data_IF_102511188813
#
_entry.id   IF_102511188813
#
_cell.length_a   1.000
_cell.length_b   1.000
_cell.length_c   1.000
_cell.angle_alpha   90.00
_cell.angle_beta   90.00
_cell.angle_gamma   90.00
#
_symmetry.space_group_name_H-M   'P 1'
#
loop_
_entity.id
_entity.type
_entity.pdbx_description
1 polymer ?
#
# COMPACT_ATOMS: atom_id res chain seq x y z
N UNK A 1 27.53 6.60 -11.94
CA UNK A 1 26.46 7.24 -10.70
C UNK A 1 25.50 6.56 -10.96
N UNK A 2 25.40 5.54 -9.48
CA UNK A 2 24.15 4.68 -9.88
C UNK A 2 22.76 4.94 -9.85
N UNK A 3 21.63 4.23 -9.10
CA UNK A 3 20.29 4.63 -9.44
C UNK A 3 20.25 4.13 -7.63
N UNK A 4 19.10 5.06 -6.83
CA UNK A 4 18.92 4.53 -5.74
C UNK A 4 17.57 3.72 -5.86
N UNK A 5 17.81 2.51 -4.88
CA UNK A 5 16.14 1.91 -4.83
C UNK A 5 16.22 2.52 -2.87
N UNK A 6 15.00 3.14 -3.09
CA UNK A 6 14.20 3.92 -1.94
C UNK A 6 13.77 2.35 -1.27
N UNK A 7 13.93 1.65 -0.12
CA UNK A 7 13.64 0.45 0.69
C UNK A 7 13.13 1.22 1.63
N UNK A 8 10.89 0.99 1.36
CA UNK A 8 10.08 1.92 2.08
C UNK A 8 9.65 0.86 2.59
N UNK A 9 9.58 -0.51 2.01
CA UNK A 9 8.96 -1.87 2.98
C UNK A 9 9.58 -2.11 4.13
N UNK A 10 9.29 -3.34 4.90
CA UNK A 10 10.29 -4.28 5.88
C UNK A 10 10.35 -5.16 4.90
N UNK A 11 10.36 -5.92 4.08
CA UNK A 11 10.72 -7.45 3.03
C UNK A 11 11.80 -6.45 2.71
N UNK A 12 13.11 -7.99 2.52
CA UNK A 12 14.36 -7.80 1.36
C UNK A 12 13.85 -7.25 0.39
N UNK A 13 14.13 -6.39 -0.13
CA UNK A 13 14.69 -6.36 -1.84
C UNK A 13 14.82 -7.78 -2.65
N UNK A 14 14.13 -7.27 -4.02
CA UNK A 14 14.34 -8.89 -4.92
C UNK A 14 15.84 -9.14 -4.83
N UNK A 15 16.03 -10.72 -5.00
CA UNK A 15 17.22 -10.94 -5.66
C UNK A 15 17.91 -9.90 -6.90
N UNK A 16 17.67 -9.54 -8.02
CA UNK A 16 17.79 -8.58 -9.19
C UNK A 16 18.42 -7.08 -8.15
N UNK A 17 17.64 -6.29 -7.11
CA UNK A 17 17.77 -5.58 -6.86
C UNK A 17 19.37 -5.77 -5.59
N UNK A 18 19.04 -6.69 -4.79
CA UNK A 18 20.57 -7.29 -4.22
C UNK A 18 21.46 -7.42 -5.37
N UNK A 19 21.35 -8.30 -6.34
CA UNK A 19 22.77 -8.38 -7.43
C UNK A 19 22.84 -6.90 -7.93
N UNK A 20 21.73 -6.33 -8.36
CA UNK A 20 22.65 -4.71 -8.83
C UNK A 20 23.31 -4.24 -7.86
N UNK A 21 22.32 -4.30 -6.69
CA UNK A 21 23.57 -3.26 -5.43
C UNK A 21 24.93 -3.99 -5.58
N UNK A 22 25.18 -5.17 -5.15
CA UNK A 22 26.47 -5.86 -5.16
C UNK A 22 27.21 -5.68 -6.83
N UNK A 23 26.84 -5.38 -7.70
CA UNK A 23 27.65 -4.56 -8.58
C UNK A 23 27.58 -3.00 -8.74
N UNK A 24 27.44 -2.20 -8.05
CA UNK A 24 27.09 -0.68 -7.27
C UNK A 24 26.69 0.02 -8.53
N UNK A 25 25.45 -0.44 -9.27
CA UNK A 25 24.50 0.20 -10.33
C UNK A 25 23.46 0.88 -9.45
N UNK A 26 22.89 0.27 -8.29
CA UNK A 26 22.04 0.42 -8.02
C UNK A 26 22.63 0.49 -5.95
N UNK A 27 21.95 1.16 -5.29
CA UNK A 27 22.47 1.72 -3.86
C UNK A 27 21.27 1.76 -2.99
N UNK A 28 20.75 0.54 -2.46
CA UNK A 28 19.93 0.45 -1.34
C UNK A 28 19.61 1.60 -0.67
N UNK A 29 18.48 2.35 -0.26
CA UNK A 29 18.53 3.19 0.62
C UNK A 29 17.52 3.11 1.52
N UNK A 30 17.10 2.77 2.71
CA UNK A 30 15.72 3.06 3.84
C UNK A 30 15.59 4.69 3.68
N UNK A 31 14.15 4.36 3.47
CA UNK A 31 13.27 5.77 2.90
C UNK A 31 14.04 6.64 4.41
N UNK A 32 14.02 6.23 5.44
CA UNK A 32 13.81 7.03 6.55
C UNK A 32 15.62 8.11 6.53
N UNK A 33 16.44 7.34 6.13
CA UNK A 33 17.97 7.38 6.33
C UNK A 33 17.90 8.63 4.54
N UNK A 34 17.32 8.66 3.93
CA UNK A 34 17.34 9.39 2.42
C UNK A 34 17.62 11.17 2.44
N UNK A 35 18.62 11.77 1.99
CA UNK A 35 18.77 12.92 2.11
C UNK A 35 18.76 13.61 0.16
N UNK A 36 18.78 15.24 0.53
CA UNK A 36 19.11 15.67 -0.38
C UNK A 36 20.16 15.79 -1.06
N UNK A 37 21.31 15.28 -0.63
CA UNK A 37 22.64 15.29 -0.73
C UNK A 37 22.91 13.50 -1.84
N UNK A 38 22.45 12.78 -1.07
CA UNK A 38 22.20 11.25 -1.68
C UNK A 38 21.67 11.57 -3.38
N UNK A 39 20.30 12.22 -2.96
CA UNK A 39 19.55 11.82 -4.42
C UNK A 39 20.46 12.68 -5.36
N UNK A 40 21.34 13.81 -5.22
CA UNK A 40 22.00 14.63 -5.76
C UNK A 40 23.01 14.13 -6.41
N UNK A 41 23.78 13.17 -5.81
CA UNK A 41 24.61 11.98 -5.96
C UNK A 41 24.34 10.90 -6.95
N UNK A 42 22.86 11.04 -7.51
CA UNK A 42 22.65 9.55 -8.22
C UNK A 42 22.03 9.78 -9.32
N UNK A 43 21.64 8.94 -10.24
CA UNK A 43 20.88 9.23 -11.37
C UNK A 43 19.97 9.20 -11.55
N UNK A 44 19.59 8.09 -10.77
CA UNK A 44 17.90 7.60 -10.46
C UNK A 44 17.63 7.24 -9.49
N UNK A 45 15.93 7.53 -9.38
CA UNK A 45 15.39 6.99 -7.99
C UNK A 45 14.69 5.77 -8.73
N UNK A 46 14.29 4.93 -7.58
CA UNK A 46 12.79 4.06 -7.77
C UNK A 46 12.24 3.74 -6.49
N UNK A 47 10.93 4.05 -6.89
CA UNK A 47 10.15 4.23 -5.81
C UNK A 47 8.95 3.08 -5.21
N UNK A 48 9.02 2.18 -4.66
CA UNK A 48 7.57 1.03 -5.01
C UNK A 48 6.40 1.67 -4.54
N UNK A 49 5.31 1.00 -3.92
CA UNK A 49 3.88 1.06 -3.93
C UNK A 49 4.01 1.49 -2.49
N UNK A 50 4.48 1.21 -1.77
CA UNK A 50 4.72 1.54 -0.15
C UNK A 50 5.70 2.76 0.19
N UNK A 51 5.69 3.68 -0.95
CA UNK A 51 6.52 4.77 -0.37
C UNK A 51 5.65 5.55 0.89
N UNK A 52 6.39 6.27 1.75
CA UNK A 52 5.87 7.30 2.39
C UNK A 52 5.86 8.29 1.72
N UNK A 53 4.71 8.83 0.99
CA UNK A 53 4.46 10.00 0.34
C UNK A 53 4.67 11.14 1.41
N UNK A 54 3.91 10.99 2.68
CA UNK A 54 4.20 11.89 4.13
C UNK A 54 5.47 12.53 3.97
N UNK A 55 6.21 11.79 3.96
CA UNK A 55 7.59 11.73 4.53
C UNK A 55 8.60 12.58 3.21
N UNK A 56 8.44 12.02 2.01
CA UNK A 56 8.67 12.73 0.58
C UNK A 56 7.75 14.27 -0.13
N UNK A 57 6.68 14.50 0.93
CA UNK A 57 5.92 15.61 1.27
C UNK A 57 7.60 16.70 1.48
N UNK A 58 8.27 16.54 2.58
CA UNK A 58 9.02 17.45 2.90
C UNK A 58 10.41 17.56 2.21
N UNK A 59 10.42 16.69 1.17
CA UNK A 59 11.59 16.36 0.29
C UNK A 59 11.10 16.83 -1.37
N UNK A 60 10.50 17.81 -1.13
CA UNK A 60 10.17 18.31 -2.76
C UNK A 60 10.85 18.87 -3.17
N UNK A 61 11.32 20.03 -2.59
CA UNK A 61 12.66 20.87 -3.36
C UNK A 61 13.95 20.02 -3.51
N UNK A 62 14.41 18.73 -2.48
CA UNK A 62 15.25 18.43 -2.99
C UNK A 62 14.81 17.04 -4.03
N UNK A 63 13.71 16.40 -4.54
CA UNK A 63 13.15 15.36 -5.19
C UNK A 63 12.80 16.83 -6.70
N UNK A 64 12.63 17.77 -6.71
CA UNK A 64 12.78 18.98 -7.99
C UNK A 64 14.15 18.76 -8.00
N UNK A 65 15.06 19.11 -7.17
CA UNK A 65 16.62 19.62 -7.53
C UNK A 65 16.84 18.71 -8.22
N UNK A 66 17.05 16.97 -7.71
CA UNK A 66 17.30 16.03 -8.37
C UNK A 66 16.66 15.63 -9.82
N UNK A 67 15.32 15.94 -9.78
CA UNK A 67 15.27 16.34 -11.18
C UNK A 67 15.48 16.96 -12.52
N UNK A 68 15.63 18.55 -12.03
CA UNK A 68 16.19 19.58 -13.07
C UNK A 68 17.76 19.53 -12.98
N UNK A 69 18.17 18.55 -12.34
CA UNK A 69 19.40 18.16 -12.37
C UNK A 69 19.48 16.80 -13.59
N UNK A 70 18.34 16.89 -14.47
CA UNK A 70 18.55 15.38 -15.61
C UNK A 70 18.33 14.10 -14.80
N UNK A 71 17.58 14.05 -13.29
CA UNK A 71 17.62 12.88 -12.63
C UNK A 71 16.37 12.38 -13.32
N UNK A 72 16.45 10.67 -13.50
CA UNK A 72 15.16 10.02 -13.86
C UNK A 72 14.40 9.02 -12.47
N UNK A 73 13.44 9.35 -12.32
CA UNK A 73 12.31 8.94 -11.14
C UNK A 73 11.61 8.02 -12.02
N UNK A 74 11.27 6.55 -11.55
CA UNK A 74 10.93 5.44 -11.57
C UNK A 74 9.51 5.46 -9.93
N UNK A 75 8.15 5.47 -10.47
CA UNK A 75 7.24 5.90 -9.09
C UNK A 75 6.44 4.53 -9.58
N UNK A 76 6.49 3.75 -8.88
CA UNK A 76 5.28 2.42 -8.85
C UNK A 76 3.98 3.19 -7.32
N UNK A 77 2.92 2.50 -7.68
CA UNK A 77 2.06 3.22 -6.73
C UNK A 77 0.72 4.22 -7.12
N UNK A 78 0.02 4.37 -6.19
CA UNK A 78 -1.07 6.02 -6.54
C UNK A 78 -0.21 6.78 -5.70
N UNK A 79 -0.08 8.07 -6.66
CA UNK A 79 0.19 9.48 -6.47
C UNK A 79 -0.61 10.06 -5.35
N UNK A 80 -1.07 10.10 -4.03
CA UNK A 80 -1.85 10.56 -3.66
C UNK A 80 -1.41 11.86 -2.86
N UNK A 81 0.21 12.47 -2.98
CA UNK A 81 0.72 13.62 -2.43
C UNK A 81 0.94 14.22 -3.58
N UNK A 82 0.73 14.99 -4.44
CA UNK A 82 1.52 15.18 -5.54
C UNK A 82 3.48 15.88 -5.70
N UNK A 83 4.10 14.89 -5.81
CA UNK A 83 5.16 15.46 -4.82
C UNK A 83 6.11 16.49 -6.00
N UNK A 84 5.38 16.43 -7.40
CA UNK A 84 6.58 17.22 -7.83
C UNK A 84 5.41 18.52 -8.66
N UNK A 85 6.09 19.63 -8.77
CA UNK A 85 4.86 20.46 -9.62
C UNK A 85 4.28 20.03 -10.98
N UNK A 86 2.86 19.78 -11.38
CA UNK A 86 2.62 19.35 -12.60
C UNK A 86 1.91 17.77 -12.37
N UNK A 87 2.27 17.31 -11.24
CA UNK A 87 1.68 15.94 -11.17
C UNK A 87 0.22 16.45 -10.33
N UNK A 88 -0.53 15.13 -10.54
CA UNK A 88 -2.02 15.43 -10.05
C UNK A 88 -1.92 14.04 -9.09
N UNK A 89 -3.48 14.11 -8.66
CA UNK A 89 -3.53 13.01 -7.49
C UNK A 89 -4.08 11.72 -8.06
N UNK A 90 -3.91 10.58 -8.09
CA UNK A 90 -4.06 9.28 -8.45
C UNK A 90 -6.03 8.91 -8.67
N UNK A 91 -6.46 8.90 -9.29
CA UNK A 91 -7.51 8.55 -9.35
C UNK A 91 -8.32 6.96 -10.38
N UNK A 92 -8.81 6.70 -9.00
CA UNK A 92 -9.41 5.56 -9.77
C UNK A 92 -10.38 5.40 -10.95
N UNK A 93 -10.80 4.30 -11.93
CA UNK A 93 -12.01 4.12 -12.54
C UNK A 93 -12.95 3.66 -11.85
N UNK A 94 -13.98 4.79 -12.31
CA UNK A 94 -15.19 4.55 -11.03
C UNK A 94 -16.33 3.46 -11.74
N UNK A 95 -16.47 2.70 -10.10
CA UNK A 95 -17.24 1.31 -10.42
C UNK A 95 -16.38 0.33 -11.58
N UNK A 96 -15.76 0.18 -11.86
CA UNK A 96 -14.77 -0.58 -12.99
C UNK A 96 -15.00 -2.08 -13.09
N UNK A 97 -15.72 -2.40 -14.27
CA UNK A 97 -16.06 -3.84 -14.55
C UNK A 97 -14.52 -4.20 -15.36
N UNK A 98 -14.83 -5.78 -15.42
CA UNK A 98 -13.45 -6.35 -15.98
C UNK A 98 -12.98 -5.96 -17.07
N UNK A 99 -13.51 -5.28 -18.38
CA UNK A 99 -13.34 -4.83 -19.61
C UNK A 99 -12.61 -3.44 -19.21
N UNK A 100 -12.95 -2.76 -18.25
CA UNK A 100 -12.23 -1.30 -18.01
C UNK A 100 -10.46 -1.61 -17.48
N UNK A 101 -10.43 -2.69 -17.08
CA UNK A 101 -9.29 -3.66 -16.80
C UNK A 101 -8.09 -4.02 -17.81
N UNK A 102 -8.41 -4.19 -18.90
CA UNK A 102 -7.79 -4.86 -19.91
C UNK A 102 -6.38 -3.96 -20.58
N UNK A 103 -5.23 -4.67 -20.30
CA UNK A 103 -4.21 -3.85 -20.97
C UNK A 103 -4.10 -3.57 -22.01
N UNK A 104 -3.49 -2.15 -22.91
CA UNK A 104 -3.52 -2.01 -23.84
C UNK A 104 -1.84 -1.38 -23.98
N UNK A 105 -1.05 -1.53 -24.85
CA UNK A 105 -0.11 -0.36 -25.43
C UNK A 105 -1.05 1.41 -25.94
N UNK A 106 -0.82 2.37 -25.47
CA UNK A 106 -0.87 3.61 -26.02
C UNK A 106 -0.01 4.07 -27.04
N UNK A 107 1.31 3.92 -26.54
CA UNK A 107 2.65 4.33 -27.07
C UNK A 107 3.20 3.15 -26.73
N UNK A 108 3.88 2.74 -27.48
CA UNK A 108 5.06 1.29 -27.55
C UNK A 108 6.48 2.08 -27.01
N UNK A 109 6.97 1.39 -25.53
CA UNK A 109 8.20 2.37 -24.84
C UNK A 109 9.06 1.01 -24.71
N UNK A 110 10.32 1.34 -24.86
CA UNK A 110 10.94 0.39 -24.72
C UNK A 110 11.20 -0.38 -23.46
N UNK A 111 10.84 -0.10 -22.40
CA UNK A 111 10.78 -0.91 -21.53
C UNK A 111 9.67 -2.30 -21.37
N UNK A 112 8.71 -2.02 -22.46
CA UNK A 112 7.67 -3.00 -23.23
C UNK A 112 8.30 -3.93 -24.14
N UNK A 113 9.52 -3.62 -24.53
CA UNK A 113 9.88 -4.51 -25.85
C UNK A 113 9.70 -5.40 -25.94
N UNK A 114 8.70 -6.76 -26.67
CA UNK A 114 8.77 -7.83 -26.89
C UNK A 114 8.02 -8.57 -25.48
N UNK A 115 7.60 -7.77 -24.86
CA UNK A 115 6.24 -8.31 -23.83
C UNK A 115 5.33 -8.40 -24.05
N UNK A 116 4.80 -9.30 -24.04
CA UNK A 116 3.03 -9.42 -24.49
C UNK A 116 2.55 -8.84 -23.07
N UNK A 117 1.54 -8.08 -23.44
CA UNK A 117 1.04 -7.25 -22.14
C UNK A 117 0.34 -7.53 -21.44
N UNK A 118 -0.39 -8.64 -22.31
CA UNK A 118 -1.21 -10.14 -21.58
C UNK A 118 -1.22 -10.70 -20.35
N UNK A 119 0.23 -10.82 -20.26
CA UNK A 119 1.06 -11.31 -19.77
C UNK A 119 1.02 -11.02 -18.11
N UNK A 120 1.18 -9.22 -18.64
CA UNK A 120 1.02 -8.45 -17.14
C UNK A 120 -0.53 -8.27 -16.65
N UNK A 121 -1.51 -8.05 -17.34
CA UNK A 121 -2.90 -7.99 -17.48
C UNK A 121 -3.28 -8.62 -16.08
N UNK A 122 -3.29 -10.08 -16.56
CA UNK A 122 -3.38 -10.94 -15.25
C UNK A 122 -2.45 -11.96 -14.71
N UNK A 123 -2.65 -12.45 -13.36
CA UNK A 123 -2.26 -13.18 -12.99
C UNK A 123 -3.30 -14.13 -12.30
N UNK A 124 -2.98 -15.81 -12.88
CA UNK A 124 -4.03 -16.87 -13.35
C UNK A 124 -5.48 -16.23 -13.17
N UNK A 125 -4.98 -15.47 -14.15
CA UNK A 125 -6.84 -15.07 -15.39
C UNK A 125 -7.31 -13.88 -13.95
N UNK A 126 -6.95 -13.44 -12.84
CA UNK A 126 -7.48 -12.57 -12.40
C UNK A 126 -6.74 -11.46 -13.23
N UNK A 127 -7.63 -10.32 -12.83
CA UNK A 127 -7.00 -8.72 -13.39
C UNK A 127 -7.01 -7.26 -12.42
N UNK A 128 -6.49 -6.56 -12.90
CA UNK A 128 -6.60 -5.49 -12.04
C UNK A 128 -4.99 -5.60 -11.02
N UNK A 129 -4.16 -6.50 -11.06
CA UNK A 129 -3.34 -5.93 -10.32
C UNK A 129 -2.01 -5.40 -10.84
N UNK A 130 -2.39 -5.19 -12.37
CA UNK A 130 -1.40 -4.01 -13.13
C UNK A 130 -1.91 -2.46 -12.30
N UNK A 131 -3.01 -2.28 -12.42
CA UNK A 131 -3.53 -1.09 -11.90
C UNK A 131 -5.33 -0.95 -12.01
N UNK A 132 -5.49 0.04 -11.58
CA UNK A 132 -7.34 0.51 -11.78
C UNK A 132 -7.71 1.97 -11.58
N UNK A 133 -6.77 2.26 -12.40
CA UNK A 133 -6.64 3.95 -12.65
C UNK A 133 -5.81 4.49 -12.60
N UNK A 134 -5.72 5.79 -12.79
CA UNK A 134 -4.43 6.48 -13.48
C UNK A 134 -3.61 7.44 -12.23
N UNK A 135 -2.93 7.54 -12.10
CA UNK A 135 -1.81 9.31 -11.96
C UNK A 135 -2.33 10.01 -13.14
N UNK A 136 -3.18 11.43 -13.27
CA UNK A 136 -3.75 11.74 -14.05
C UNK A 136 -2.54 12.27 -15.09
N UNK A 137 -2.55 12.27 -16.37
CA UNK A 137 -1.33 12.77 -17.39
C UNK A 137 -1.22 14.20 -16.81
N UNK A 138 0.57 14.60 -16.60
CA UNK A 138 0.68 16.05 -16.71
C UNK A 138 0.80 16.98 -18.10
N UNK A 139 0.67 17.96 -18.09
CA UNK A 139 1.34 18.64 -19.84
C UNK A 139 2.34 18.09 -20.46
N UNK A 140 2.30 17.99 -21.49
CA UNK A 140 3.15 17.23 -22.06
C UNK A 140 3.55 15.77 -22.00
N UNK A 141 2.97 15.03 -20.80
CA UNK A 141 3.33 13.73 -21.08
C UNK A 141 3.04 12.70 -21.98
N UNK A 142 3.51 11.58 -22.12
CA UNK A 142 3.02 10.40 -22.61
C UNK A 142 2.56 9.11 -22.58
N UNK A 143 1.40 9.31 -22.55
CA UNK A 143 0.82 7.66 -22.06
C UNK A 143 1.87 6.53 -22.87
N UNK A 144 1.86 5.79 -22.19
CA UNK A 144 2.86 4.59 -22.29
C UNK A 144 1.53 3.02 -22.00
N UNK A 145 1.39 2.49 -21.33
CA UNK A 145 -0.33 1.74 -21.52
C UNK A 145 -1.47 2.23 -20.70
N UNK A 146 -2.55 1.62 -21.14
CA UNK A 146 -3.69 2.04 -20.91
C UNK A 146 -4.94 1.02 -20.72
N UNK A 147 -5.69 1.49 -19.84
CA UNK A 147 -6.79 0.34 -18.97
C UNK A 147 -8.04 0.26 -19.95
N UNK A 148 -8.57 -0.36 -20.30
CA UNK A 148 -10.08 -0.71 -20.94
C UNK A 148 -10.24 0.16 -22.40
N UNK A 149 -11.40 0.27 -22.96
CA UNK A 149 -11.74 0.87 -24.22
C UNK A 149 -11.62 2.75 -24.03
N UNK A 150 -11.30 3.29 -23.16
CA UNK A 150 -11.03 4.12 -22.75
C UNK A 150 -9.60 4.76 -22.20
N UNK A 151 -8.40 3.47 -22.79
CA UNK A 151 -7.11 3.44 -22.61
C UNK A 151 -6.75 4.46 -21.19
N UNK A 152 -7.57 4.26 -20.05
CA UNK A 152 -7.01 5.22 -18.98
C UNK A 152 -5.83 5.03 -18.67
N UNK A 153 -4.77 5.92 -18.89
CA UNK A 153 -3.24 5.81 -18.71
C UNK A 153 -3.03 5.54 -17.55
N UNK A 154 -2.29 4.34 -17.33
CA UNK A 154 -1.70 3.53 -16.02
C UNK A 154 -0.10 3.85 -16.01
N UNK A 155 0.22 3.83 -17.15
CA UNK A 155 1.57 4.28 -17.47
C UNK A 155 1.71 5.16 -18.32
N UNK A 156 2.72 6.20 -17.54
CA UNK A 156 2.78 7.47 -18.55
C UNK A 156 4.89 7.38 -17.94
N UNK A 157 5.07 8.23 -19.48
CA UNK A 157 6.75 8.79 -18.81
C UNK A 157 6.04 10.69 -19.76
N UNK A 158 6.72 11.27 -18.62
CA UNK A 158 7.01 12.90 -18.33
C UNK A 158 8.40 12.94 -18.44
N UNK A 159 8.82 14.21 -19.58
CA UNK A 159 9.91 15.36 -19.90
C UNK A 159 9.94 16.40 -18.70
N UNK A 160 10.24 16.56 -17.88
CA UNK A 160 9.77 17.86 -17.02
C UNK A 160 10.42 19.05 -17.47
N UNK A 161 9.82 20.28 -17.91
CA UNK A 161 9.74 21.28 -18.35
C UNK A 161 11.29 21.89 -18.14
N UNK A 162 11.66 21.69 -16.37
CA UNK A 162 13.25 22.20 -15.85
C UNK A 162 14.39 20.91 -16.08
N UNK A 163 14.04 20.19 -16.73
CA UNK A 163 14.80 18.59 -17.06
C UNK A 163 14.69 17.36 -16.00
N UNK A 164 15.37 16.50 -16.60
CA UNK A 164 14.29 14.73 -15.96
C UNK A 164 13.45 14.31 -16.31
N UNK A 165 12.81 13.17 -15.96
CA UNK A 165 12.17 12.07 -16.57
C UNK A 165 11.47 11.38 -15.31
N UNK A 166 9.99 11.27 -15.33
CA UNK A 166 9.12 10.22 -14.65
C UNK A 166 8.46 9.17 -15.57
N UNK A 167 8.61 8.64 -14.99
CA UNK A 167 7.89 7.06 -15.52
C UNK A 167 6.88 6.75 -14.29
N UNK A 168 5.68 7.08 -13.95
CA UNK A 168 4.50 6.61 -13.46
C UNK A 168 3.88 5.58 -13.87
N UNK A 169 3.84 4.50 -12.76
CA UNK A 169 3.17 3.49 -13.07
C UNK A 169 2.04 3.40 -11.86
N UNK A 170 1.00 3.30 -12.01
CA UNK A 170 -0.14 3.98 -11.05
C UNK A 170 -0.95 2.79 -10.96
N UNK A 171 0.05 1.30 -10.05
CA UNK A 171 -0.50 0.17 -9.47
C UNK A 171 0.38 -0.80 -8.70
N UNK A 172 0.40 -1.55 -8.77
CA UNK A 172 1.54 -2.61 -7.70
C UNK A 172 2.90 -2.36 -8.21
N UNK A 173 3.78 -2.97 -7.62
CA UNK A 173 5.35 -2.63 -8.08
C UNK A 173 5.53 -3.15 -9.89
N UNK A 174 5.66 -2.88 -10.67
CA UNK A 174 5.52 -3.46 -11.67
C UNK A 174 6.66 -4.09 -12.30
N UNK A 175 7.96 -4.07 -11.17
CA UNK A 175 8.94 -5.44 -10.75
C UNK A 175 8.55 -6.69 -10.51
N UNK A 176 7.19 -6.32 -10.14
CA UNK A 176 6.63 -7.60 -9.26
C UNK A 176 5.88 -8.74 -9.91
N UNK A 177 5.13 -7.67 -11.14
CA UNK A 177 3.95 -8.16 -12.20
C UNK A 177 5.15 -10.09 -13.24
N UNK A 178 4.48 -10.32 -13.79
CA UNK A 178 4.39 -11.40 -14.62
C UNK A 178 4.99 -12.37 -14.23
N UNK A 179 5.09 -13.16 -12.85
CA UNK A 179 5.47 -13.83 -12.01
C UNK A 179 5.31 -15.21 -12.72
N UNK A 180 4.49 -15.12 -13.44
CA UNK A 180 4.04 -16.74 -14.12
C UNK A 180 4.99 -17.09 -15.32
N UNK A 181 5.81 -16.28 -15.50
CA UNK A 181 5.76 -15.86 -16.70
C UNK A 181 7.33 -15.81 -16.94
N UNK A 182 7.89 -15.50 -15.75
CA UNK A 182 9.04 -15.36 -15.40
C UNK A 182 9.69 -13.71 -15.82
N UNK A 183 8.85 -12.60 -15.84
CA UNK A 183 9.38 -11.13 -16.28
C UNK A 183 9.65 -10.26 -14.90
N UNK A 184 9.34 -11.03 -13.65
CA UNK A 184 9.75 -9.97 -12.62
C UNK A 184 10.85 -9.41 -12.70
N UNK A 185 11.71 -10.46 -12.80
CA UNK A 185 13.54 -10.21 -12.75
C UNK A 185 13.58 -9.51 -14.20
N UNK A 186 13.02 -9.46 -15.20
CA UNK A 186 13.66 -8.86 -15.81
C UNK A 186 13.26 -6.95 -16.26
N UNK A 187 11.56 -6.98 -15.79
CA UNK A 187 11.26 -5.85 -15.89
C UNK A 187 11.83 -5.21 -14.53
N UNK A 188 12.33 -5.98 -13.41
CA UNK A 188 13.26 -5.10 -12.72
C UNK A 188 14.68 -4.51 -13.00
N UNK A 189 15.21 -5.43 -14.18
CA UNK A 189 16.77 -4.96 -14.67
C UNK A 189 16.00 -4.13 -15.89
N UNK A 190 15.26 -3.84 -16.19
CA UNK A 190 14.83 -2.99 -17.25
C UNK A 190 14.45 -1.37 -16.48
N UNK A 191 13.75 -1.99 -15.16
CA UNK A 191 13.53 -0.31 -14.46
C UNK A 191 15.14 -0.21 -13.65
N UNK A 192 15.77 -0.45 -13.38
CA UNK A 192 16.68 -0.15 -12.98
C UNK A 192 17.95 0.47 -14.29
N UNK A 193 17.87 -0.40 -15.31
CA UNK A 193 18.42 0.88 -16.90
C UNK A 193 18.14 2.10 -17.02
N UNK A 194 16.55 1.75 -17.09
CA UNK A 194 15.47 3.29 -17.76
C UNK A 194 15.99 4.55 -16.29
N UNK A 195 16.16 4.03 -15.25
CA UNK A 195 16.92 5.01 -14.62
C UNK A 195 18.15 5.69 -14.42
N UNK A 196 18.75 4.50 -15.22
CA UNK A 196 20.40 4.84 -15.42
C UNK A 196 20.65 5.64 -16.83
N UNK A 197 19.98 5.66 -18.22
CA UNK A 197 19.90 6.55 -18.89
C UNK A 197 19.31 5.55 -20.10
N UNK A 198 19.18 4.37 -20.00
CA UNK A 198 18.60 3.64 -21.09
C UNK A 198 17.42 4.20 -21.96
N UNK A 199 17.54 4.24 -23.13
CA UNK A 199 16.32 4.12 -24.56
C UNK A 199 14.52 4.70 -23.76
N UNK A 200 14.52 5.84 -23.74
CA UNK A 200 13.21 6.20 -23.59
C UNK A 200 12.05 6.36 -24.95
N UNK A 201 11.34 7.45 -25.01
CA UNK A 201 11.22 7.78 -26.45
C UNK A 201 11.50 9.07 -26.94
N UNK A 202 13.09 8.15 -27.29
CA UNK A 202 14.28 9.21 -28.34
C UNK A 202 14.01 8.78 -29.53
N UNK A 203 14.24 10.24 -30.85
CA UNK A 203 13.59 11.21 -30.42
C UNK A 203 12.42 10.85 -29.30
N UNK A 204 11.94 12.45 -28.91
CA UNK A 204 10.46 12.81 -28.31
C UNK A 204 9.60 12.48 -29.06
N UNK A 205 8.57 12.04 -29.37
CA UNK A 205 7.45 11.86 -30.05
C UNK A 205 6.25 13.62 -30.00
N UNK A 206 6.36 13.89 -31.36
CA UNK A 206 5.56 14.87 -32.27
C UNK A 206 4.28 14.74 -31.93
N UNK A 207 3.57 13.58 -32.05
CA UNK A 207 2.43 13.51 -31.65
C UNK A 207 2.02 12.12 -31.24
N UNK A 208 2.22 11.96 -29.89
CA UNK A 208 1.76 10.73 -29.42
C UNK A 208 0.57 10.56 -29.26
N UNK A 209 -0.01 8.98 -29.86
CA UNK A 209 -1.46 8.88 -29.03
C UNK A 209 -1.98 8.95 -28.13
N UNK A 210 -3.20 9.79 -27.60
CA UNK A 210 -3.23 10.09 -26.81
C UNK A 210 -4.97 9.15 -26.21
N UNK A 211 -4.95 9.11 -24.90
CA UNK A 211 -6.16 8.27 -24.40
C UNK A 211 -7.20 9.26 -24.88
N UNK A 212 -8.84 8.92 -24.42
CA UNK A 212 -9.99 9.46 -24.26
C UNK A 212 -10.00 10.35 -23.66
N UNK A 213 -10.61 11.45 -24.23
CA UNK A 213 -10.97 12.74 -23.32
C UNK A 213 -11.61 12.88 -22.55
N UNK A 214 -12.73 11.85 -22.45
CA UNK A 214 -13.39 11.96 -21.42
C UNK A 214 -13.28 10.81 -20.67
N UNK A 215 -12.29 10.32 -19.66
CA UNK A 215 -12.05 9.25 -19.02
C UNK A 215 -13.06 9.46 -17.64
N UNK A 216 -13.24 8.04 -17.31
CA UNK A 216 -14.05 7.63 -16.68
C UNK A 216 -13.85 7.46 -15.17
N UNK A 217 -13.90 8.52 -14.26
CA UNK A 217 -12.51 8.46 -13.60
C UNK A 217 -13.43 9.04 -12.32
N UNK A 218 -13.44 7.97 -11.10
CA UNK A 218 -14.03 9.06 -10.03
C UNK A 218 -13.50 10.05 -9.53
N UNK A 219 -14.77 10.51 -8.82
CA UNK A 219 -13.84 12.50 -8.34
C UNK A 219 -12.85 12.29 -7.59
N UNK A 220 -12.23 13.29 -7.63
CA UNK A 220 -11.16 13.60 -6.61
C UNK A 220 -11.48 13.15 -4.85
N UNK A 221 -10.98 12.56 -4.09
CA UNK A 221 -10.95 12.89 -2.69
C UNK A 221 -9.94 13.80 -2.29
N UNK A 222 -10.27 14.04 -0.48
CA UNK A 222 -9.56 15.11 -0.14
C UNK A 222 -8.97 14.45 0.79
N UNK A 223 -7.70 14.33 1.10
CA UNK A 223 -6.85 13.06 1.96
C UNK A 223 -6.84 14.51 2.94
N UNK A 224 -7.06 14.36 4.69
CA UNK A 224 -6.34 15.07 5.49
C UNK A 224 -4.57 14.33 5.58
N UNK A 225 -4.12 15.09 6.57
CA UNK A 225 -3.15 15.38 7.03
C UNK A 225 -2.67 14.62 8.12
N UNK A 226 -1.84 14.75 9.14
CA UNK A 226 -1.60 14.27 10.34
C UNK A 226 -2.42 14.98 11.09
N UNK A 227 -3.59 14.30 12.43
CA UNK A 227 -4.24 15.09 13.16
C UNK A 227 -3.99 14.66 14.82
N UNK A 228 -3.76 15.78 15.46
CA UNK A 228 -4.27 15.57 16.96
C UNK A 228 -5.31 16.07 17.54
N UNK A 229 -5.66 15.52 18.70
CA UNK A 229 -7.10 15.85 19.19
C UNK A 229 -6.51 15.68 20.76
N UNK A 230 -6.54 16.84 21.50
CA UNK A 230 -6.54 17.13 22.46
C UNK A 230 -7.95 16.74 24.08
N UNK A 231 -9.08 16.12 22.83
CA UNK A 231 -9.95 15.47 23.56
C UNK A 231 -9.21 14.21 25.08
N UNK A 232 -9.77 14.11 26.36
CA UNK A 232 -9.71 13.83 27.46
C UNK A 232 -10.29 12.40 27.27
N UNK A 233 -11.23 12.03 26.56
CA UNK A 233 -11.79 10.92 26.90
C UNK A 233 -10.79 10.00 25.65
N UNK A 234 -11.16 8.51 25.78
CA UNK A 234 -10.49 7.77 24.98
C UNK A 234 -10.41 7.73 23.55
N UNK A 235 -8.79 7.73 23.01
CA UNK A 235 -9.04 8.17 21.79
C UNK A 235 -8.40 7.14 20.61
N UNK A 236 -8.88 6.89 19.37
CA UNK A 236 -8.31 5.78 18.32
C UNK A 236 -7.06 6.81 18.16
N UNK A 237 -6.05 6.44 18.04
CA UNK A 237 -4.90 6.96 17.72
C UNK A 237 -4.42 5.62 16.67
N UNK A 238 -4.01 6.33 15.31
CA UNK A 238 -3.64 5.22 13.88
C UNK A 238 -2.41 5.78 13.60
N UNK A 239 -1.12 5.12 13.73
CA UNK A 239 0.31 5.68 13.23
C UNK A 239 -0.08 5.20 11.68
N UNK A 240 0.07 6.17 10.81
CA UNK A 240 0.42 6.19 9.06
C UNK A 240 1.39 6.65 8.71
N UNK A 241 2.02 5.09 7.96
CA UNK A 241 3.18 5.15 7.10
C UNK A 241 3.20 5.97 6.17
N UNK A 242 2.50 6.55 5.77
CA UNK A 242 2.57 7.20 4.29
C UNK A 242 2.04 6.94 3.14
N UNK A 243 2.09 6.08 3.17
CA UNK A 243 2.03 4.17 1.73
C UNK A 243 0.28 5.43 1.37
N UNK A 244 -0.20 4.68 0.28
CA UNK A 244 -1.26 5.51 -0.51
C UNK A 244 -2.32 4.90 0.33
N UNK A 245 -2.75 3.88 0.42
CA UNK A 245 -3.38 3.17 1.49
C UNK A 245 -4.10 3.50 2.66
N UNK A 246 -3.01 3.83 3.42
CA UNK A 246 -2.75 4.44 4.70
C UNK A 246 -3.35 6.12 4.24
N UNK A 247 -3.13 6.81 3.68
CA UNK A 247 -3.27 8.07 3.23
C UNK A 247 -4.82 7.98 2.77
N UNK A 248 -5.47 7.00 1.96
CA UNK A 248 -6.88 7.63 1.67
C UNK A 248 -7.99 6.61 2.68
N UNK A 249 -7.30 5.40 3.38
CA UNK A 249 -8.15 5.07 4.41
C UNK A 249 -8.37 5.87 5.96
N UNK A 250 -6.97 6.65 5.83
CA UNK A 250 -7.14 7.39 7.59
C UNK A 250 -7.38 8.83 7.17
N UNK A 251 -6.63 9.19 5.90
CA UNK A 251 -7.37 10.62 5.60
C UNK A 251 -8.73 11.03 4.71
N UNK A 252 -8.91 10.18 4.16
CA UNK A 252 -10.07 10.25 3.28
C UNK A 252 -11.56 10.55 4.18
N UNK A 253 -12.35 10.69 3.58
CA UNK A 253 -13.38 11.08 3.65
C UNK A 253 -14.82 10.49 4.52
N UNK A 254 -14.34 9.32 4.15
CA UNK A 254 -15.60 7.82 4.82
C UNK A 254 -15.35 7.58 6.30
N UNK A 255 -13.66 7.56 6.39
CA UNK A 255 -13.29 7.14 7.91
C UNK A 255 -12.86 8.27 8.78
N UNK A 256 -12.08 9.33 8.17
CA UNK A 256 -11.44 9.89 9.00
C UNK A 256 -11.62 10.97 10.15
N UNK A 257 -13.19 11.04 10.44
CA UNK A 257 -13.76 11.03 11.13
C UNK A 257 -13.72 10.48 12.95
N UNK A 258 -13.20 9.36 12.84
CA UNK A 258 -13.10 8.20 13.78
C UNK A 258 -11.85 8.34 13.96
N UNK A 259 -10.52 8.63 13.42
CA UNK A 259 -9.64 8.72 13.97
C UNK A 259 -9.03 10.01 14.75
N UNK A 260 -9.35 10.13 16.16
CA UNK A 260 -8.95 11.05 17.03
C UNK A 260 -7.22 11.92 16.95
N UNK A 261 -6.45 10.80 16.50
CA UNK A 261 -4.95 10.97 16.47
C UNK A 261 -4.43 10.71 14.94
N UNK A 262 -4.00 11.04 14.15
CA UNK A 262 -3.08 10.38 12.77
C UNK A 262 -1.40 10.98 13.09
N UNK A 263 -1.17 9.74 12.92
CA UNK A 263 0.57 10.76 13.57
C UNK A 263 1.36 9.18 12.59
N UNK A 264 2.91 9.54 12.96
CA UNK A 264 3.66 8.41 12.11
C UNK A 264 4.05 7.10 13.31
N UNK A 265 4.48 5.95 12.94
CA UNK A 265 4.89 5.47 14.04
C UNK A 265 6.05 5.66 15.16
N UNK A 266 6.82 7.01 14.49
CA UNK A 266 7.84 7.41 15.73
C UNK A 266 7.53 8.11 16.47
N UNK A 267 6.32 9.00 16.42
CA UNK A 267 5.66 9.86 16.88
C UNK A 267 4.64 9.14 18.11
N UNK A 268 4.65 7.64 18.33
CA UNK A 268 3.67 6.92 19.49
C UNK A 268 4.15 7.14 20.81
N UNK A 269 5.51 7.12 21.22
CA UNK A 269 5.99 7.21 22.46
C UNK A 269 5.52 8.58 23.05
N UNK A 270 5.53 9.37 22.44
CA UNK A 270 5.18 11.12 22.77
C UNK A 270 3.70 10.79 22.47
N UNK A 271 3.00 10.37 21.97
CA UNK A 271 1.10 10.64 22.07
C UNK A 271 0.57 9.55 22.30
N UNK A 272 0.53 8.63 22.83
CA UNK A 272 -0.24 6.93 22.88
C UNK A 272 -0.03 7.15 24.78
N UNK A 273 -1.42 7.49 24.68
CA UNK A 273 -1.87 7.48 26.57
C UNK A 273 -2.38 6.07 26.70
N UNK A 274 -2.21 5.83 28.49
CA UNK A 274 -2.46 4.22 29.01
C UNK A 274 -4.75 3.99 28.61
N UNK A 275 -5.01 5.04 28.33
CA UNK A 275 -6.55 4.15 28.20
C UNK A 275 -6.68 4.71 26.49
N UNK A 276 -6.05 5.15 25.56
CA UNK A 276 -5.97 5.10 24.17
C UNK A 276 -6.75 3.47 23.37
N UNK A 277 -6.69 3.54 22.05
CA UNK A 277 -6.47 2.55 21.49
C UNK A 277 -6.08 3.10 20.54
N UNK A 278 -4.46 1.83 20.12
CA UNK A 278 -3.91 2.10 19.05
C UNK A 278 -4.25 1.15 18.16
N UNK A 279 -5.14 1.67 17.23
CA UNK A 279 -4.74 1.34 15.72
C UNK A 279 -3.72 1.29 14.97
N UNK A 280 -3.33 -0.25 14.90
CA UNK A 280 -1.87 -0.04 13.47
C UNK A 280 -2.62 -0.86 12.46
N UNK A 281 -2.59 0.09 11.39
CA UNK A 281 -3.02 -0.53 9.81
C UNK A 281 -2.50 -1.97 9.34
N UNK A 282 -3.29 -2.09 8.52
CA UNK A 282 -2.28 -3.78 7.82
C UNK A 282 -1.17 -2.92 6.84
N UNK A 283 -0.33 -4.10 6.46
CA UNK A 283 0.88 -3.38 5.86
C UNK A 283 1.54 -2.06 6.49
N UNK A 284 1.76 -1.81 7.93
CA UNK A 284 2.81 -0.77 8.87
C UNK A 284 3.92 -1.58 7.97
N UNK A 285 4.94 -0.81 8.06
CA UNK A 285 6.52 -1.50 7.78
C UNK A 285 6.60 -1.77 9.18
N UNK A 286 7.06 -3.75 9.47
CA UNK A 286 7.30 -3.70 10.82
C UNK A 286 8.49 -3.00 11.57
N UNK A 287 9.42 -2.89 10.93
CA UNK A 287 10.76 -2.20 11.24
C UNK A 287 10.06 -0.67 12.16
N UNK A 288 9.28 -0.02 11.63
CA UNK A 288 9.30 0.94 12.09
C UNK A 288 8.25 0.72 13.52
N UNK A 289 7.24 -0.02 13.63
CA UNK A 289 6.68 -0.25 14.78
C UNK A 289 7.85 -1.73 15.88
N UNK A 290 8.80 -2.14 15.43
CA UNK A 290 9.65 -2.71 16.43
C UNK A 290 10.40 -1.53 17.23
N UNK A 291 10.57 -0.37 16.36
CA UNK A 291 11.30 0.60 16.60
C UNK A 291 10.18 1.13 18.27
N UNK A 292 8.78 0.90 18.49
CA UNK A 292 7.98 1.41 19.47
C UNK A 292 7.44 0.81 20.07
N UNK A 293 8.31 -0.81 19.90
CA UNK A 293 8.11 -1.66 21.25
C UNK A 293 8.00 -1.55 22.76
N UNK A 294 8.52 -0.55 22.96
CA UNK A 294 8.63 0.10 24.75
C UNK A 294 7.56 1.06 24.95
N UNK A 295 6.92 1.65 23.69
CA UNK A 295 6.11 2.26 24.27
C UNK A 295 4.29 1.56 24.33
N UNK A 296 4.08 0.76 23.04
CA UNK A 296 3.21 -0.08 22.76
C UNK A 296 2.97 -1.06 23.88
N UNK A 297 4.57 -1.83 24.29
CA UNK A 297 4.65 -2.36 25.99
C UNK A 297 4.12 -1.91 26.70
N UNK A 298 4.16 -0.74 27.33
CA UNK A 298 3.98 0.18 28.44
C UNK A 298 2.37 0.51 28.04
N UNK A 299 1.93 0.51 27.07
CA UNK A 299 0.08 1.15 27.20
C UNK A 299 -0.75 -0.28 27.27
N UNK A 300 -0.18 -1.25 26.94
CA UNK A 300 -0.55 -2.93 27.56
C UNK A 300 -0.54 -2.97 28.75
N UNK A 301 0.72 -2.71 29.19
CA UNK A 301 0.35 -2.81 31.12
C UNK A 301 -0.37 -1.98 31.57
N UNK A 302 -0.34 -0.53 31.03
CA UNK A 302 -1.00 0.67 31.60
C UNK A 302 -2.66 0.17 31.19
N UNK A 303 -3.24 -1.18 30.13
CA UNK A 303 -4.90 -1.23 29.88
C UNK A 303 -4.91 -1.27 29.31
N UNK A 304 -4.54 -0.74 28.29
CA UNK A 304 -5.10 0.14 26.75
C UNK A 304 -4.91 -0.83 25.95
N UNK A 305 -5.44 -0.53 25.08
CA UNK A 305 -6.19 -1.34 23.58
C UNK A 305 -5.17 -1.24 22.28
N UNK A 306 -4.87 -2.42 21.61
CA UNK A 306 -3.96 -2.38 20.52
C UNK A 306 -4.60 -3.43 19.78
N UNK A 307 -5.18 -2.81 18.25
CA UNK A 307 -5.78 -3.15 17.15
C UNK A 307 -4.92 -3.42 16.31
N UNK A 308 -4.06 -4.61 15.30
CA UNK A 308 -3.17 -4.92 14.39
C UNK A 308 -3.75 -5.34 13.60
N UNK A 309 -3.85 -4.99 12.22
CA UNK A 309 -4.54 -5.58 11.10
C UNK A 309 -2.86 -6.34 10.56
N UNK A 310 -3.13 -7.24 9.93
CA UNK A 310 -2.58 -8.16 8.34
C UNK A 310 -0.99 -7.60 8.05
N UNK A 311 -0.11 -8.31 7.83
CA UNK A 311 1.02 -7.48 7.38
C UNK A 311 1.62 -6.48 8.04
N UNK A 312 1.17 -6.37 9.30
CA UNK A 312 1.76 -5.72 10.30
C UNK A 312 3.00 -6.48 10.93
N UNK A 313 3.02 -7.86 10.70
CA UNK A 313 4.07 -9.12 11.71
C UNK A 313 3.95 -8.61 12.97
N UNK A 314 2.86 -8.53 13.91
CA UNK A 314 2.27 -7.94 14.90
C UNK A 314 3.18 -8.95 15.84
N UNK A 315 3.95 -10.36 15.48
CA UNK A 315 4.59 -11.64 15.86
C UNK A 315 6.03 -10.17 16.73
N UNK A 316 6.38 -9.45 15.73
CA UNK A 316 7.46 -9.25 15.86
C UNK A 316 7.45 -7.75 17.02
N UNK A 317 6.60 -7.03 17.45
CA UNK A 317 6.71 -5.68 17.91
C UNK A 317 5.47 -6.27 19.20
N UNK A 318 4.82 -6.87 19.01
CA UNK A 318 3.69 -7.60 20.44
C UNK A 318 4.37 -8.60 21.30
N UNK A 319 3.81 -8.38 22.41
CA UNK A 319 3.98 -9.48 23.64
C UNK A 319 3.20 -10.71 23.11
N UNK A 320 3.81 -11.66 23.17
CA UNK A 320 2.87 -13.37 23.21
C UNK A 320 2.01 -13.33 21.92
N UNK A 321 2.48 -13.13 20.32
CA UNK A 321 1.85 -13.51 19.80
C UNK A 321 2.39 -14.46 19.07
N UNK A 322 2.17 -15.56 18.15
CA UNK A 322 2.66 -16.45 17.45
C UNK A 322 2.22 -16.77 16.05
N UNK A 323 2.43 -16.51 15.13
CA UNK A 323 2.05 -16.29 13.87
C UNK A 323 2.72 -16.83 12.67
N UNK A 324 1.61 -18.21 12.30
CA UNK A 324 2.57 -18.82 10.62
C UNK A 324 1.67 -18.20 9.29
N UNK A 325 3.03 -17.07 8.73
CA UNK A 325 2.43 -16.78 7.29
C UNK A 325 1.77 -17.77 6.23
N UNK A 326 1.32 -17.77 5.69
CA UNK A 326 0.78 -18.46 4.19
C UNK A 326 0.68 -17.45 3.01
N UNK A 327 1.33 -18.46 1.99
CA UNK A 327 0.95 -17.77 0.77
C UNK A 327 -0.13 -17.37 0.49
N UNK A 328 -0.81 -16.13 0.18
CA UNK A 328 -1.49 -16.16 -0.09
C UNK A 328 -2.47 -16.23 -0.95
N UNK A 329 -3.89 -16.87 -0.98
CA UNK A 329 -4.29 -17.20 -2.45
C UNK A 329 -5.50 -16.42 -2.68
N UNK A 330 -5.32 -15.59 -3.63
CA UNK A 330 -5.95 -14.28 -4.58
C UNK A 330 -6.73 -14.45 -5.42
N UNK A 331 -7.33 -15.93 -6.02
CA UNK A 331 -8.02 -16.43 -6.95
C UNK A 331 -8.99 -17.58 -6.80
N UNK A 332 -9.15 -17.77 -5.32
CA UNK A 332 -9.88 -18.73 -5.08
C UNK A 332 -10.94 -18.71 -5.21
N UNK A 333 -11.90 -17.79 -5.27
CA UNK A 333 -13.25 -16.88 -6.21
C UNK A 333 -13.16 -17.45 -7.91
N UNK A 334 -12.24 -17.60 -8.49
CA UNK A 334 -12.28 -18.08 -9.84
C UNK A 334 -13.33 -19.08 -9.97
N UNK A 335 -13.35 -20.08 -9.32
CA UNK A 335 -13.73 -21.50 -9.13
C UNK A 335 -15.34 -21.19 -8.32
N UNK A 336 -16.43 -20.65 -9.07
CA UNK A 336 -17.96 -20.43 -8.39
C UNK A 336 -17.98 -21.54 -7.11
N UNK A 337 -17.73 -22.65 -7.29
CA UNK A 337 -17.95 -23.51 -6.08
C UNK A 337 -16.89 -23.56 -5.10
N UNK A 338 -15.95 -23.01 -5.48
CA UNK A 338 -14.86 -22.95 -4.33
C UNK A 338 -15.10 -22.07 -3.14
N UNK A 339 -14.48 -22.07 -1.70
CA UNK A 339 -14.91 -21.63 -0.32
C UNK A 339 -13.46 -21.70 0.05
N UNK A 340 -13.01 -20.62 0.53
CA UNK A 340 -11.47 -20.18 0.87
C UNK A 340 -11.76 -20.86 2.57
N UNK A 341 -13.24 -21.05 3.11
CA UNK A 341 -13.89 -21.49 4.52
C UNK A 341 -13.50 -20.80 5.98
N UNK A 342 -13.61 -19.35 4.92
CA UNK A 342 -13.43 -18.45 6.33
C UNK A 342 -14.59 -18.56 6.90
N UNK A 343 -14.53 -18.30 8.60
CA UNK A 343 -15.76 -18.67 9.24
C UNK A 343 -15.40 -17.31 10.63
N UNK A 344 -16.28 -16.79 10.69
CA UNK A 344 -16.85 -16.29 12.13
C UNK A 344 -17.05 -17.12 13.23
N UNK A 345 -16.52 -16.69 13.90
CA UNK A 345 -17.07 -17.47 15.62
C UNK A 345 -18.23 -17.55 16.04
N UNK A 346 -19.12 -18.10 16.76
CA UNK A 346 -20.29 -17.51 17.48
C UNK A 346 -20.10 -16.44 18.98
N UNK A 347 -18.33 -16.57 18.88
CA UNK A 347 -18.16 -15.19 19.52
C UNK A 347 -18.23 -13.99 19.49
N UNK A 348 -18.12 -14.11 18.00
CA UNK A 348 -18.18 -12.50 17.11
C UNK A 348 -19.36 -12.38 16.58
N UNK A 349 -19.99 -13.04 16.79
CA UNK A 349 -21.17 -12.64 16.69
C UNK A 349 -22.20 -12.02 18.14
N UNK A 350 -21.37 -12.11 19.28
CA UNK A 350 -21.77 -11.48 20.22
C UNK A 350 -20.78 -10.41 20.60
N UNK A 351 -19.64 -10.55 19.65
CA UNK A 351 -18.44 -9.54 19.96
C UNK A 351 -18.36 -8.02 19.62
N UNK A 352 -18.86 -6.58 20.51
CA UNK A 352 -19.23 -5.39 20.10
C UNK A 352 -18.13 -5.07 18.68
N UNK A 353 -16.97 -5.44 18.74
CA UNK A 353 -16.43 -4.84 17.21
C UNK A 353 -16.34 -5.83 16.03
N UNK A 354 -17.10 -6.53 15.89
CA UNK A 354 -17.84 -7.63 14.95
C UNK A 354 -19.18 -7.35 14.72
N UNK A 355 -19.99 -6.51 15.34
CA UNK A 355 -21.35 -6.24 15.47
C UNK A 355 -21.71 -5.83 13.36
N UNK A 356 -22.68 -6.83 12.80
CA UNK A 356 -22.55 -6.49 11.39
C UNK A 356 -21.80 -7.57 10.53
N UNK A 357 -20.37 -8.19 11.09
CA UNK A 357 -19.51 -8.54 10.27
C UNK A 357 -19.93 -10.10 10.27
N UNK A 358 -20.19 -10.92 9.17
CA UNK A 358 -20.25 -11.78 9.09
C UNK A 358 -19.59 -12.58 7.95
N UNK A 359 -19.21 -13.89 7.42
CA UNK A 359 -18.48 -14.82 6.97
C UNK A 359 -18.08 -13.80 5.84
N UNK A 360 -18.97 -13.26 5.09
CA UNK A 360 -19.10 -12.69 3.41
C UNK A 360 -18.21 -11.69 3.77
N UNK A 361 -18.27 -10.41 4.71
CA UNK A 361 -17.89 -9.34 5.40
C UNK A 361 -16.18 -9.23 5.66
N UNK A 362 -16.14 -11.19 5.94
CA UNK A 362 -14.30 -11.42 6.90
C UNK A 362 -13.72 -11.91 5.56
N UNK A 363 -14.46 -12.45 4.41
CA UNK A 363 -13.39 -13.20 3.42
C UNK A 363 -13.39 -12.56 1.88
N UNK A 364 -11.84 -12.58 2.23
CA UNK A 364 -11.39 -12.00 0.76
C UNK A 364 -10.02 -12.81 0.45
N UNK A 365 -8.77 -12.89 1.26
CA UNK A 365 -7.55 -13.22 1.25
C UNK A 365 -7.22 -12.67 2.65
N UNK A 366 -6.09 -14.00 3.17
CA UNK A 366 -5.49 -14.08 4.82
C UNK A 366 -4.17 -14.27 3.84
N UNK A 367 -3.18 -13.93 5.03
CA UNK A 367 -2.06 -13.91 5.54
C UNK A 367 -1.05 -14.83 6.19
N UNK A 368 -1.89 -15.88 6.80
CA UNK A 368 -1.83 -16.55 7.51
C UNK A 368 -2.34 -16.70 8.83
N UNK A 369 -2.17 -17.35 10.02
CA UNK A 369 -3.13 -18.05 10.89
C UNK A 369 -2.29 -17.52 12.41
N UNK A 370 -2.78 -17.93 13.65
CA UNK A 370 -2.46 -17.36 15.13
C UNK A 370 -1.95 -18.58 15.84
N UNK A 371 -1.52 -18.51 16.93
CA UNK A 371 -1.71 -19.47 17.79
C UNK A 371 -2.63 -18.34 19.05
N UNK A 372 -3.54 -18.70 19.49
CA UNK A 372 -4.16 -17.88 20.39
C UNK A 372 -3.68 -18.54 21.79
N UNK A 373 -3.17 -17.50 22.83
CA UNK A 373 -2.54 -18.72 23.78
C UNK A 373 -4.27 -18.86 24.57
N UNK A 374 -4.62 -19.91 25.91
CA UNK A 374 -5.15 -20.10 26.69
C UNK A 374 -6.40 -19.16 27.17
N UNK A 375 -8.16 -18.88 26.65
CA UNK A 375 -8.41 -18.16 26.95
C UNK A 375 -8.75 -16.72 26.05
N UNK A 376 -7.92 -16.95 25.19
CA UNK A 376 -8.04 -15.89 23.73
C UNK A 376 -9.45 -16.95 23.40
N UNK A 377 -10.16 -15.25 22.82
CA UNK A 377 -11.53 -15.64 22.34
C UNK A 377 -11.44 -15.56 20.59
N UNK A 378 -11.43 -16.19 20.10
CA UNK A 378 -11.23 -16.45 18.14
C UNK A 378 -12.59 -16.12 18.12
N UNK A 379 -12.18 -14.58 16.76
CA UNK A 379 -13.38 -14.32 16.49
C UNK A 379 -13.52 -14.42 14.91
N UNK A 380 -12.43 -15.04 14.05
CA UNK A 380 -12.50 -15.85 12.87
C UNK A 380 -11.76 -16.49 12.52
N UNK A 381 -12.04 -17.71 11.75
CA UNK A 381 -11.30 -18.87 11.61
C UNK A 381 -11.35 -18.77 9.69
N UNK A 382 -9.84 -19.77 9.33
CA UNK A 382 -9.55 -20.08 7.93
C UNK A 382 -10.01 -21.54 8.00
N UNK A 383 -10.42 -21.65 6.25
CA UNK A 383 -11.21 -23.45 6.28
C UNK A 383 -10.49 -24.56 6.91
N UNK A 384 -9.10 -24.60 7.38
CA UNK A 384 -8.38 -25.43 8.37
C UNK A 384 -8.97 -25.50 9.75
N UNK A 385 -9.82 -23.92 9.99
CA UNK A 385 -10.34 -23.83 11.58
C UNK A 385 -8.87 -23.32 12.67
N UNK A 386 -8.03 -22.53 11.79
CA UNK A 386 -6.94 -21.64 12.73
C UNK A 386 -7.74 -20.39 12.76
N UNK A 387 -6.99 -19.97 13.68
CA UNK A 387 -7.43 -18.49 14.16
C UNK A 387 -6.89 -17.16 13.25
N UNK A 388 -7.61 -16.44 12.73
CA UNK A 388 -7.02 -16.03 12.11
C UNK A 388 -7.52 -13.74 12.30
N UNK A 389 -8.58 -14.15 13.39
CA UNK A 389 -8.50 -13.19 14.07
C UNK A 389 -9.03 -13.28 15.39
N UNK A 390 -8.38 -12.86 16.23
CA UNK A 390 -9.07 -13.16 17.70
C UNK A 390 -8.96 -12.16 19.05
N UNK A 391 -9.26 -12.35 19.95
CA UNK A 391 -9.18 -10.91 20.89
C UNK A 391 -8.39 -11.74 22.16
N UNK A 392 -7.12 -10.93 22.55
CA UNK A 392 -6.74 -11.40 23.66
C UNK A 392 -6.53 -10.40 24.91
N UNK A 393 -7.04 -10.92 25.64
CA UNK A 393 -7.18 -9.88 27.36
C UNK A 393 -6.52 -10.75 28.43
N UNK A 394 -5.46 -12.08 28.73
CA UNK A 394 -4.92 -12.93 28.98
C UNK A 394 -3.76 -12.33 29.23
N UNK A 395 -2.80 -12.43 28.36
CA UNK A 395 -1.59 -12.42 28.32
C UNK A 395 -1.25 -11.05 28.40
N UNK A 396 -1.44 -9.83 28.72
CA UNK A 396 -1.40 -8.60 29.22
C UNK A 396 -2.49 -8.18 30.00
N UNK A 397 -1.97 -6.90 30.82
CA UNK A 397 -3.08 -6.01 31.58
C UNK A 397 -4.39 -5.53 30.27
N UNK A 398 -3.77 -4.94 29.13
CA UNK A 398 -4.33 -4.25 28.30
C UNK A 398 -4.67 -5.55 27.23
N UNK A 399 -5.78 -5.01 26.21
CA UNK A 399 -6.32 -6.08 25.37
C UNK A 399 -5.41 -5.70 24.01
N UNK A 400 -5.68 -6.77 23.36
CA UNK A 400 -4.61 -6.81 21.84
C UNK A 400 -5.86 -7.42 21.00
N UNK A 401 -6.26 -6.83 20.07
CA UNK A 401 -7.17 -7.69 18.87
C UNK A 401 -6.47 -7.83 17.26
N UNK A 402 -6.34 -8.88 16.87
CA UNK A 402 -5.08 -9.09 16.55
C UNK A 402 -5.78 -9.67 14.92
N UNK A 403 -5.45 -9.74 13.90
CA UNK A 403 -5.93 -10.05 12.31
C UNK A 403 -4.45 -10.63 11.68
N UNK A 404 -5.05 -11.30 10.83
CA UNK A 404 -3.85 -11.32 9.79
C UNK A 404 -4.97 -10.91 8.25
N UNK A 405 -5.71 -10.87 8.55
CA UNK A 405 -6.93 -9.88 7.81
C UNK A 405 -6.32 -8.48 6.55
N UNK A 406 -5.79 -7.93 5.61
CA UNK A 406 -5.21 -6.86 5.12
C UNK A 406 -6.27 -5.52 4.68
N UNK A 407 -7.75 -5.17 5.16
CA UNK A 407 -8.80 -4.60 4.71
C UNK A 407 -8.39 -3.12 4.47
N UNK A 408 -7.41 -2.26 5.12
CA UNK A 408 -6.89 -0.68 4.60
C UNK A 408 -6.23 -0.64 2.93
N UNK A 409 -5.25 -2.35 2.93
CA UNK A 409 -4.70 -2.07 1.89
C UNK A 409 -5.48 -1.84 0.48
N UNK A 410 -6.26 -2.94 0.70
CA UNK A 410 -7.23 -3.44 -0.14
C UNK A 410 -8.34 -2.30 -0.50
N UNK A 411 -8.84 -1.51 0.24
CA UNK A 411 -9.43 -0.33 0.23
C UNK A 411 -8.92 0.57 -0.23
N UNK A 412 -7.69 1.22 0.59
CA UNK A 412 -6.43 2.05 -0.06
C UNK A 412 -6.50 1.83 -1.64
N UNK A 413 -5.92 0.63 -2.27
CA UNK A 413 -5.90 0.21 -4.04
C UNK A 413 -7.16 0.16 -4.43
N UNK A 414 -8.05 0.02 -3.94
CA UNK A 414 -9.65 -0.13 -5.20
C UNK A 414 -9.40 -1.61 -5.18
N UNK A 415 -9.08 -2.39 -4.56
CA UNK A 415 -8.79 -3.51 -5.35
C UNK A 415 -10.08 -4.47 -4.78
N UNK A 416 -10.46 -4.77 -3.30
CA UNK A 416 -11.21 -5.83 -3.23
C UNK A 416 -12.67 -5.30 -2.57
N UNK A 417 -13.36 -5.39 -2.88
CA UNK A 417 -14.79 -4.44 -2.17
C UNK A 417 -15.02 -4.93 -0.77
N UNK A 418 -15.35 -6.44 -0.84
CA UNK A 418 -15.47 -7.04 0.42
C UNK A 418 -14.29 -6.05 1.60
N UNK A 419 -13.50 -5.66 1.29
CA UNK A 419 -12.55 -5.37 2.63
C UNK A 419 -13.27 -3.74 2.85
N UNK A 420 -13.99 -2.77 1.84
CA UNK A 420 -14.37 -1.91 2.34
C UNK A 420 -15.82 -2.31 2.90
N UNK A 421 -16.50 -3.44 2.84
CA UNK A 421 -17.32 -3.76 3.60
C UNK A 421 -17.01 -4.36 5.08
N UNK A 422 -16.09 -4.69 5.47
CA UNK A 422 -15.69 -5.05 6.46
C UNK A 422 -15.45 -4.01 7.23
N UNK A 423 -14.39 -2.85 7.09
CA UNK A 423 -14.15 -1.33 7.28
C UNK A 423 -15.45 -0.80 7.63
N UNK A 424 -16.07 -0.46 6.68
CA UNK A 424 -17.79 0.49 6.74
C UNK A 424 -18.44 -0.20 8.19
N UNK A 425 -17.99 -1.77 8.84
CA UNK A 425 -18.70 -2.14 9.63
C UNK A 425 -17.15 -1.53 11.39
N UNK A 426 -16.41 -2.44 11.03
CA UNK A 426 -15.88 -2.41 11.73
C UNK A 426 -15.09 -1.34 12.18
N UNK A 427 -14.95 -0.14 11.53
CA UNK A 427 -14.54 1.18 12.07
C UNK A 427 -15.17 1.62 13.00
N UNK A 428 -16.91 2.09 12.29
CA UNK A 428 -17.63 2.40 13.33
C UNK A 428 -17.81 1.42 14.94
N UNK A 429 -17.86 0.52 14.24
CA UNK A 429 -18.05 -0.47 15.85
C UNK A 429 -16.71 -0.29 16.75
N UNK A 430 -15.21 0.12 16.36
CA UNK A 430 -14.16 0.59 16.76
C UNK A 430 -14.72 1.89 17.45
N UNK A 431 -15.15 2.72 17.08
CA UNK A 431 -15.32 4.33 17.46
C UNK A 431 -16.93 4.06 18.63
N UNK A 432 -17.68 2.67 18.24
CA UNK A 432 -18.18 2.50 19.55
C UNK A 432 -17.98 2.17 20.63
N UNK A 433 -16.54 0.96 20.64
CA UNK A 433 -15.64 0.26 21.41
C UNK A 433 -15.10 1.19 22.21
N UNK A 434 -14.55 2.52 21.92
CA UNK A 434 -14.13 3.59 22.27
C UNK A 434 -14.68 4.29 23.51
N UNK A 435 -15.81 4.48 23.27
CA UNK A 435 -16.52 5.63 24.14
C UNK A 435 -17.44 4.71 25.06
N UNK A 436 -17.39 3.24 25.30
CA UNK A 436 -17.76 2.76 26.00
C UNK A 436 -16.35 2.46 27.30
#
# INVERSE_FOLDING_TARGET
>A
MSAIYLKSTYEAPSEVVKAAAAKGTVTIIEQSALNADMLLAHKGLITDNQLDQNAMVLMREALAAFLDAGGRWFFNGHMVRPLVAGMAQYRPIEAPKRTDLDLSSVNPHPLFSGIDLLKLETNKGVAGFYGRGCNPLPEGAVAVNGLGPAQVPVDWVWVRPRGGRIFSHAGNDLGSLGLEWNLSGELTRRIIEWTLGSPCFDPWPSAPSSPAADLPLAISEAYGGMRLSSRQERRIVAPSSGTYYHIRSLGGPRYTSIFDVICTPEQLAGILRPSDILWVPCRTPAQRMIAQKEAVARHLAAGGTVVALGESRSDLWLPHVEFTGTPTNWWWWLDPSADLGVRVTKAAARHPLMAGIGDRQATWHLHGWFVPPDGATVLARDGEGRAILYEDRVSTPGTMILSSLDPMFHHGSHFMPATTLFLDRFVPNLKAFADV
#
